data_IF_749792852649
#
_entry.id   IF_749792852649
#
_cell.length_a   1.000
_cell.length_b   1.000
_cell.length_c   1.000
_cell.angle_alpha   90.00
_cell.angle_beta   90.00
_cell.angle_gamma   90.00
#
_symmetry.space_group_name_H-M   'P 1'
#
loop_
_entity.id
_entity.type
_entity.pdbx_description
1 polymer ?
#
# COMPACT_ATOMS: atom_id res chain seq x y z
N UNK A 1 11.17 -3.32 -11.16
CA UNK A 1 12.31 -2.94 -11.42
C UNK A 1 12.60 -3.65 -13.06
N UNK A 2 13.14 -4.85 -13.13
CA UNK A 2 13.15 -5.33 -14.42
C UNK A 2 12.91 -4.58 -15.50
N UNK A 3 10.96 -4.23 -16.01
CA UNK A 3 10.64 -4.12 -17.04
C UNK A 3 10.75 -2.60 -17.23
N UNK A 4 10.97 -1.96 -16.05
CA UNK A 4 11.55 -0.42 -16.09
C UNK A 4 12.89 -0.07 -16.62
N UNK A 5 13.60 -0.79 -15.92
CA UNK A 5 15.29 -1.18 -16.46
C UNK A 5 14.96 -1.22 -18.13
N UNK A 6 14.27 -2.27 -18.56
CA UNK A 6 14.52 -2.63 -19.98
C UNK A 6 13.76 -1.21 -20.92
N UNK A 7 13.20 -0.20 -19.99
CA UNK A 7 12.47 0.72 -20.71
C UNK A 7 13.99 2.21 -20.17
N UNK A 8 14.68 1.71 -20.30
CA UNK A 8 15.52 3.00 -19.78
C UNK A 8 15.38 3.72 -18.78
N UNK A 9 14.65 3.60 -17.79
CA UNK A 9 14.25 4.18 -16.70
C UNK A 9 15.65 3.97 -15.75
N UNK A 10 16.11 5.14 -15.35
CA UNK A 10 17.60 5.01 -14.77
C UNK A 10 17.20 5.48 -13.02
N UNK A 11 15.78 5.78 -12.74
CA UNK A 11 15.45 6.13 -11.38
C UNK A 11 14.09 5.81 -11.20
N UNK A 12 13.47 4.97 -10.28
CA UNK A 12 12.63 4.58 -9.81
C UNK A 12 12.20 4.61 -8.10
N UNK A 13 10.72 4.81 -8.15
CA UNK A 13 10.52 4.11 -6.53
C UNK A 13 9.44 3.43 -6.44
N UNK A 14 8.86 2.42 -5.12
CA UNK A 14 8.26 1.54 -5.45
C UNK A 14 7.45 2.67 -3.82
N UNK A 15 5.85 2.67 -4.30
CA UNK A 15 4.90 3.31 -3.59
C UNK A 15 3.89 2.51 -3.37
N UNK A 16 3.95 1.56 -2.57
CA UNK A 16 2.70 0.72 -1.93
C UNK A 16 2.25 1.53 -1.05
N UNK A 17 0.82 0.84 -0.91
CA UNK A 17 -0.32 1.56 -0.18
C UNK A 17 0.42 1.95 1.13
N UNK A 18 0.40 2.59 2.06
CA UNK A 18 0.54 2.77 3.56
C UNK A 18 2.19 1.46 3.92
N UNK A 19 2.96 1.35 3.52
CA UNK A 19 3.74 0.09 3.72
C UNK A 19 4.95 0.27 3.08
N UNK A 20 6.21 -0.24 3.49
CA UNK A 20 7.80 -0.02 2.56
C UNK A 20 7.91 -1.89 2.83
N UNK A 21 7.12 -2.32 2.57
CA UNK A 21 7.29 -4.10 2.65
C UNK A 21 8.40 -4.69 1.45
N UNK A 22 7.96 -3.67 0.39
CA UNK A 22 8.91 -4.30 -0.88
C UNK A 22 10.09 -3.07 -1.13
N UNK A 23 9.86 -2.24 -0.37
CA UNK A 23 11.24 -1.68 -0.75
C UNK A 23 12.96 -1.77 -0.49
N UNK A 24 12.82 -2.80 0.25
CA UNK A 24 14.29 -3.33 0.23
C UNK A 24 14.54 -4.24 -1.03
N UNK A 25 13.91 -5.56 -1.32
CA UNK A 25 13.76 -6.11 -2.22
C UNK A 25 13.79 -5.14 -3.94
N UNK A 26 13.24 -4.15 -4.08
CA UNK A 26 13.21 -2.86 -4.90
C UNK A 26 14.00 -2.01 -5.05
N UNK A 27 14.76 -2.12 -3.98
CA UNK A 27 16.26 -1.30 -3.89
C UNK A 27 17.16 -2.48 -3.99
N UNK A 28 17.71 -3.51 -3.45
CA UNK A 28 18.46 -5.05 -4.10
C UNK A 28 18.32 -5.18 -5.83
N UNK A 29 17.47 -5.04 -6.19
CA UNK A 29 17.34 -5.69 -7.59
C UNK A 29 17.59 -3.95 -8.58
N UNK A 30 17.26 -2.82 -7.55
CA UNK A 30 17.59 -1.45 -8.33
C UNK A 30 18.90 -1.58 -8.96
N UNK A 31 19.83 -2.30 -7.60
CA UNK A 31 21.54 -2.30 -8.14
C UNK A 31 21.95 -2.92 -8.85
N UNK A 32 21.17 -4.28 -8.73
CA UNK A 32 21.68 -5.48 -9.81
C UNK A 32 21.59 -4.80 -11.11
N UNK A 33 20.30 -3.96 -11.45
CA UNK A 33 19.84 -3.35 -12.81
C UNK A 33 20.46 -1.71 -12.87
N UNK A 34 21.56 -1.26 -12.08
CA UNK A 34 21.90 0.11 -12.21
C UNK A 34 20.62 1.18 -12.43
N UNK A 35 19.74 0.65 -11.58
CA UNK A 35 18.79 1.72 -11.20
C UNK A 35 18.23 2.34 -9.91
N UNK A 36 18.81 3.49 -9.54
CA UNK A 36 18.56 4.16 -8.65
C UNK A 36 16.96 4.16 -7.95
N UNK A 37 16.86 3.47 -6.77
CA UNK A 37 15.79 3.24 -6.27
C UNK A 37 15.34 4.30 -4.86
N UNK A 38 14.15 4.77 -5.00
CA UNK A 38 14.10 5.98 -4.18
C UNK A 38 13.13 5.55 -3.09
N UNK A 39 13.16 5.29 -1.99
CA UNK A 39 11.98 4.81 -0.96
C UNK A 39 10.82 5.54 -0.88
N UNK A 40 9.96 5.09 -0.75
CA UNK A 40 8.55 5.82 -0.99
C UNK A 40 7.48 5.25 -0.55
N UNK A 41 6.14 5.50 -0.49
CA UNK A 41 5.18 4.81 0.00
C UNK A 41 3.70 5.86 -0.18
N UNK A 42 2.68 5.48 -0.75
CA UNK A 42 1.04 6.24 -0.74
C UNK A 42 0.73 6.19 0.11
N UNK A 43 0.42 7.02 1.51
CA UNK A 43 -0.58 7.08 2.30
C UNK A 43 -1.38 7.65 2.04
N UNK A 44 -2.46 6.32 2.40
CA UNK A 44 -4.08 7.30 2.69
C UNK A 44 -4.72 7.87 3.26
N UNK A 45 -5.11 9.48 3.56
CA UNK A 45 -5.31 10.00 4.21
C UNK A 45 -7.31 10.50 3.55
N UNK A 46 -7.42 11.19 4.38
CA UNK A 46 -9.13 12.02 4.58
C UNK A 46 -8.30 13.38 5.08
N UNK A 47 -8.88 13.89 3.77
CA UNK A 47 -9.39 15.41 3.77
C UNK A 47 -10.71 15.42 3.81
N UNK A 48 -10.77 17.26 4.15
CA UNK A 48 -11.98 18.50 4.13
C UNK A 48 -12.56 17.95 3.16
N UNK A 49 -11.75 17.75 1.73
CA UNK A 49 -12.43 17.65 0.49
C UNK A 49 -12.88 16.12 -0.22
N UNK A 50 -12.63 15.13 0.89
CA UNK A 50 -12.81 13.89 0.89
C UNK A 50 -11.75 13.12 1.14
N UNK A 51 -10.92 11.77 0.56
CA UNK A 51 -10.24 10.82 0.58
C UNK A 51 -9.21 11.47 -0.18
N UNK A 52 -7.67 11.95 0.02
CA UNK A 52 -6.47 12.18 -0.84
C UNK A 52 -5.55 11.20 -0.48
N UNK A 53 -4.42 10.85 -1.67
CA UNK A 53 -3.01 10.11 -1.27
C UNK A 53 -2.10 10.97 -1.64
N UNK A 54 -1.24 10.64 -0.62
CA UNK A 54 0.00 11.54 -0.29
C UNK A 54 1.60 10.55 -0.61
N UNK A 55 1.97 11.13 -1.62
CA UNK A 55 3.09 10.15 -1.75
C UNK A 55 4.14 10.63 -1.10
N UNK A 56 4.46 10.14 -0.11
CA UNK A 56 5.82 10.08 0.69
C UNK A 56 6.82 9.37 0.12
N UNK A 57 8.21 10.48 -0.77
CA UNK A 57 9.70 9.98 -0.88
C UNK A 57 10.29 10.33 0.06
N UNK A 58 11.93 9.54 -0.16
CA UNK A 58 12.80 9.46 0.55
C UNK A 58 12.73 9.43 1.94
N UNK A 59 11.78 9.00 1.88
CA UNK A 59 11.62 7.59 3.98
C UNK A 59 12.20 7.04 4.26
N UNK A 60 12.97 6.92 5.32
CA UNK A 60 13.36 6.18 6.08
C UNK A 60 12.90 4.84 6.22
N UNK A 61 13.28 3.63 5.75
CA UNK A 61 12.52 2.22 5.97
C UNK A 61 13.00 1.70 7.31
N UNK A 62 13.60 2.11 8.11
CA UNK A 62 13.67 1.96 9.71
C UNK A 62 12.85 2.67 10.55
N UNK A 63 12.48 4.16 10.48
CA UNK A 63 11.98 4.63 10.97
C UNK A 63 10.60 4.29 11.80
N UNK A 64 10.89 3.87 12.77
CA UNK A 64 9.28 2.93 13.82
C UNK A 64 8.59 4.24 13.99
N UNK A 65 8.38 5.24 14.39
CA UNK A 65 7.27 5.95 14.43
C UNK A 65 6.36 6.13 13.18
N UNK A 66 7.27 5.96 12.20
CA UNK A 66 6.11 6.01 10.58
C UNK A 66 5.60 4.11 10.38
N UNK A 67 6.50 3.50 10.74
CA UNK A 67 5.78 2.16 10.65
C UNK A 67 4.57 2.09 11.71
N UNK A 68 4.21 2.30 12.75
CA UNK A 68 3.64 2.43 13.24
C UNK A 68 2.56 3.65 12.89
N UNK A 69 2.77 4.82 12.10
CA UNK A 69 1.74 5.48 11.58
C UNK A 69 0.84 4.53 10.36
N UNK A 70 1.87 3.75 9.90
CA UNK A 70 1.36 3.20 8.27
C UNK A 70 0.40 2.02 9.24
N UNK A 71 1.29 1.60 10.41
CA UNK A 71 0.28 0.59 10.74
C UNK A 71 -1.12 0.14 10.71
N UNK A 72 -1.38 1.81 11.88
CA UNK A 72 -3.06 2.08 12.32
C UNK A 72 -3.14 2.66 10.93
N UNK A 73 -2.83 3.10 9.98
CA UNK A 73 -3.65 2.96 8.82
C UNK A 73 -4.66 1.69 8.00
N UNK A 74 -3.38 0.95 8.52
CA UNK A 74 -4.06 -0.47 7.37
C UNK A 74 -4.89 -1.28 8.57
N UNK A 75 -4.89 -1.15 9.75
CA UNK A 75 -5.57 -1.46 10.52
C UNK A 75 -7.06 -1.02 11.23
N UNK A 76 -7.37 0.87 10.27
CA UNK A 76 -8.36 1.27 9.75
C UNK A 76 -9.09 0.91 8.67
N UNK A 77 -8.36 0.86 7.40
CA UNK A 77 -8.60 0.23 6.66
C UNK A 77 -9.68 -1.15 6.73
N UNK A 78 -8.61 -2.00 7.53
CA UNK A 78 -9.78 -3.45 8.13
C UNK A 78 -11.27 -3.44 8.28
N UNK A 79 -10.82 -2.19 9.57
CA UNK A 79 -12.67 -2.05 10.28
C UNK A 79 -13.27 -1.69 8.88
N UNK A 80 -12.76 -1.08 8.53
CA UNK A 80 -14.08 0.27 7.03
C UNK A 80 -14.47 -0.86 6.38
N UNK A 81 -13.67 -2.12 6.20
CA UNK A 81 -14.03 -3.38 4.79
C UNK A 81 -15.27 -4.40 6.31
N UNK A 82 -14.76 -4.66 7.31
CA UNK A 82 -15.64 -5.11 8.02
C UNK A 82 -17.31 -4.49 7.92
N UNK A 83 -17.20 -3.24 8.32
CA UNK A 83 -18.58 -2.09 8.43
C UNK A 83 -18.87 -2.45 6.58
N UNK A 84 -18.25 -2.77 6.01
CA UNK A 84 -18.71 -2.54 4.20
C UNK A 84 -19.08 -3.73 4.55
N UNK A 85 -18.80 -5.01 4.74
CA UNK A 85 -19.78 -6.30 4.39
C UNK A 85 -20.61 -5.86 5.83
N UNK A 86 -20.77 -6.12 7.02
CA UNK A 86 -22.02 -5.84 7.52
C UNK A 86 -23.24 -4.99 6.55
N UNK A 87 -22.93 -3.58 6.17
CA UNK A 87 -23.57 -2.78 5.43
C UNK A 87 -24.45 -3.35 3.97
N UNK A 88 -23.34 -4.30 3.51
CA UNK A 88 -23.94 -4.95 2.28
C UNK A 88 -24.98 -6.37 2.62
N UNK A 89 -24.69 -7.00 3.72
CA UNK A 89 -25.58 -8.11 4.42
C UNK A 89 -27.01 -7.49 4.67
N UNK A 90 -26.75 -6.04 5.68
CA UNK A 90 -28.02 -5.33 5.25
C UNK A 90 -28.76 -4.71 4.74
N UNK A 91 -28.35 -4.31 3.89
CA UNK A 91 -28.70 -4.69 2.02
C UNK A 91 -29.43 -5.67 1.52
N UNK A 92 -29.53 -6.87 2.33
CA UNK A 92 -29.62 -8.12 1.68
C UNK A 92 -28.60 -9.05 0.32
N UNK A 93 -27.11 -8.31 0.42
CA UNK A 93 -26.51 -9.15 -0.72
C UNK A 93 -25.63 -9.87 0.70
N UNK A 94 -25.72 -11.09 0.30
CA UNK A 94 -25.03 -12.57 0.78
C UNK A 94 -23.15 -12.21 0.36
N UNK A 95 -22.40 -11.29 1.89
CA UNK A 95 -20.98 -11.09 1.75
C UNK A 95 -20.46 -11.34 2.32
N UNK A 96 -19.46 -12.78 2.60
CA UNK A 96 -18.52 -12.79 3.67
C UNK A 96 -17.09 -11.88 3.33
N UNK A 97 -16.85 -11.40 4.81
CA UNK A 97 -15.57 -10.85 5.04
C UNK A 97 -14.17 -12.38 4.79
N UNK A 98 -14.47 -13.40 5.00
CA UNK A 98 -13.76 -14.33 4.96
C UNK A 98 -13.32 -15.03 2.93
N UNK A 99 -14.40 -14.71 2.24
CA UNK A 99 -13.98 -14.67 1.23
C UNK A 99 -13.83 -12.92 0.06
N UNK A 100 -13.87 -12.04 0.70
CA UNK A 100 -13.43 -11.05 0.49
C UNK A 100 -11.99 -10.89 1.14
N UNK A 101 -11.36 -11.95 2.06
CA UNK A 101 -9.77 -11.71 2.24
C UNK A 101 -9.30 -12.86 0.93
N UNK A 102 -10.06 -14.16 1.00
CA UNK A 102 -9.62 -15.14 -0.20
C UNK A 102 -9.40 -14.58 -1.70
N UNK A 103 -10.15 -13.34 -2.02
CA UNK A 103 -10.07 -12.78 -3.45
C UNK A 103 -8.82 -11.65 -3.40
N UNK A 104 -7.96 -11.44 -2.01
CA UNK A 104 -7.44 -10.20 -2.33
C UNK A 104 -6.04 -10.52 -1.91
N UNK A 105 -6.20 -12.14 -1.91
CA UNK A 105 -4.45 -12.41 -1.75
C UNK A 105 -3.38 -11.99 -0.84
N UNK A 106 -3.65 -11.57 0.29
CA UNK A 106 -2.87 -11.05 1.19
C UNK A 106 -2.68 -9.24 0.49
N UNK A 107 -3.51 -8.95 -0.52
CA UNK A 107 -2.93 -7.11 -1.19
C UNK A 107 -4.24 -6.50 -0.47
N UNK A 108 -3.79 -5.35 -0.49
CA UNK A 108 -4.72 -4.13 0.69
C UNK A 108 -6.07 -4.07 0.22
N UNK A 109 -6.68 -4.84 1.74
CA UNK A 109 -8.18 -5.11 1.13
C UNK A 109 -8.76 -3.67 0.81
N UNK A 110 -10.25 -3.08 0.32
CA UNK A 110 -10.65 -2.23 -0.14
C UNK A 110 -10.44 -1.47 -1.03
N UNK A 111 -9.85 -2.36 -2.34
CA UNK A 111 -9.76 -1.43 -3.43
C UNK A 111 -10.79 -1.32 -4.20
#
# INVERSE_FOLDING_TARGET
MRRAATRGVTIQSLSDHDTLAGVAEAVAEGQRLGVRVIAATELNTESGWGDAHVLAYFVDPNDAAFEERMRWLREHRGRRIELMVENLNRLGYTVSLQRVQEIAQGGSLGR
#
